data_IF_682239625765
#
_entry.id   IF_682239625765
#
_cell.length_a   1.000
_cell.length_b   1.000
_cell.length_c   1.000
_cell.angle_alpha   90.00
_cell.angle_beta   90.00
_cell.angle_gamma   90.00
#
_symmetry.space_group_name_H-M   'P 1'
#
loop_
_entity.id
_entity.type
_entity.pdbx_description
1 polymer ?
#
# COMPACT_ATOMS: atom_id res chain seq x y z
N UNK A 1 9.29 -14.64 -7.59
CA UNK A 1 9.53 -14.24 -6.37
C UNK A 1 10.68 -12.86 -6.96
N UNK A 2 10.48 -11.71 -7.58
CA UNK A 2 11.11 -11.49 -8.58
C UNK A 2 12.21 -10.51 -7.16
N UNK A 3 13.29 -10.44 -7.68
CA UNK A 3 14.51 -9.86 -6.22
C UNK A 3 14.35 -8.23 -6.83
N UNK A 4 13.40 -7.65 -6.86
CA UNK A 4 12.98 -6.22 -6.98
C UNK A 4 13.80 -5.57 -5.56
N UNK A 5 14.63 -4.22 -6.40
CA UNK A 5 15.68 -4.13 -4.79
C UNK A 5 14.67 -2.91 -4.35
N UNK A 6 15.08 -3.18 -2.91
CA UNK A 6 14.43 -2.01 -1.94
C UNK A 6 14.21 -0.49 -2.54
N UNK A 7 12.75 -0.58 -2.31
CA UNK A 7 13.17 0.98 -3.39
C UNK A 7 12.77 2.26 -2.32
N UNK A 8 13.60 1.94 -1.10
CA UNK A 8 13.93 2.87 -0.14
C UNK A 8 13.52 2.35 1.77
N UNK A 9 14.39 2.80 2.23
CA UNK A 9 14.34 2.36 4.02
C UNK A 9 12.77 3.60 4.51
N UNK A 10 12.71 2.51 5.28
CA UNK A 10 11.83 2.51 6.45
C UNK A 10 11.74 4.23 7.45
N UNK A 11 13.03 3.87 7.89
CA UNK A 11 13.74 4.99 9.40
C UNK A 11 14.16 5.94 8.76
N UNK A 12 13.40 6.95 7.86
CA UNK A 12 13.90 8.27 7.14
C UNK A 12 13.20 9.29 8.20
N UNK A 13 13.96 10.60 8.21
CA UNK A 13 13.52 11.85 9.33
C UNK A 13 12.73 12.08 8.60
N UNK A 14 11.49 13.20 8.98
CA UNK A 14 10.84 13.90 8.53
C UNK A 14 10.73 14.39 7.24
N UNK A 15 11.83 15.25 7.04
CA UNK A 15 12.12 16.00 5.89
C UNK A 15 12.12 15.36 4.91
N UNK A 16 13.26 14.21 5.20
CA UNK A 16 13.65 13.04 4.10
C UNK A 16 12.80 12.46 3.38
N UNK A 17 11.78 11.56 4.14
CA UNK A 17 10.54 11.23 3.48
C UNK A 17 9.86 12.06 3.22
N UNK A 18 9.41 13.24 3.55
CA UNK A 18 8.52 14.09 2.79
C UNK A 18 9.16 14.54 1.40
N UNK A 19 10.86 14.80 1.53
CA UNK A 19 11.18 14.78 0.40
C UNK A 19 11.37 13.52 -0.38
N UNK A 20 11.29 12.29 -0.35
CA UNK A 20 11.21 11.38 -1.01
C UNK A 20 9.85 11.26 -1.48
N UNK A 21 8.39 11.39 -0.84
CA UNK A 21 7.52 11.13 -1.01
C UNK A 21 7.84 11.89 -2.73
N UNK A 22 8.11 13.28 -2.51
CA UNK A 22 8.06 13.79 -4.06
C UNK A 22 8.31 13.66 -5.18
N UNK A 23 9.81 13.11 -4.93
CA UNK A 23 10.76 12.08 -6.00
C UNK A 23 9.98 10.72 -6.14
N UNK A 24 9.23 10.10 -5.11
CA UNK A 24 8.28 9.02 -5.53
C UNK A 24 7.16 9.30 -6.66
N UNK A 25 6.65 10.15 -6.23
CA UNK A 25 5.78 11.01 -7.54
C UNK A 25 5.84 11.23 -8.69
N UNK A 26 6.71 11.64 -8.83
CA UNK A 26 7.24 11.66 -10.54
C UNK A 26 7.45 10.26 -10.76
N UNK A 27 7.06 9.18 -10.20
CA UNK A 27 7.07 7.75 -10.67
C UNK A 27 5.97 6.65 -11.11
N UNK A 28 4.76 7.87 -10.83
CA UNK A 28 3.51 7.55 -10.63
C UNK A 28 3.29 6.95 -12.11
N UNK A 29 2.52 5.92 -12.67
CA UNK A 29 1.74 5.87 -14.08
C UNK A 29 0.36 6.20 -13.60
N UNK A 30 -0.62 7.12 -14.23
CA UNK A 30 -1.86 7.47 -13.78
C UNK A 30 -2.41 6.77 -14.96
N UNK A 31 -2.07 6.47 -15.94
CA UNK A 31 -2.64 5.63 -17.25
C UNK A 31 -3.10 4.57 -17.06
N UNK A 32 -4.22 3.88 -17.88
CA UNK A 32 -3.80 2.55 -17.67
C UNK A 32 -2.60 1.63 -18.66
N UNK A 33 -2.49 0.39 -17.69
CA UNK A 33 -1.36 -0.58 -18.16
C UNK A 33 -1.22 -1.87 -17.83
N UNK A 34 -2.74 -2.51 -17.49
CA UNK A 34 -3.33 -3.73 -17.55
C UNK A 34 -2.89 -4.42 -18.55
N UNK A 35 -2.30 -5.55 -18.44
CA UNK A 35 -1.57 -6.48 -19.04
C UNK A 35 -2.68 -7.28 -20.15
N UNK A 36 -3.97 -7.53 -19.47
CA UNK A 36 -5.05 -8.36 -19.29
C UNK A 36 -6.33 -7.95 -18.80
N UNK A 37 -7.28 -8.62 -19.20
CA UNK A 37 -8.26 -9.09 -17.94
C UNK A 37 -8.07 -9.40 -16.50
N UNK A 38 -8.05 -8.58 -15.62
CA UNK A 38 -8.63 -8.63 -14.37
C UNK A 38 -8.88 -10.00 -13.62
N UNK A 39 -8.51 -10.86 -12.99
CA UNK A 39 -8.85 -12.19 -12.15
C UNK A 39 -8.61 -12.33 -11.13
N UNK A 40 -7.33 -11.66 -10.60
CA UNK A 40 -7.45 -11.46 -8.94
C UNK A 40 -7.16 -10.69 -8.22
N UNK A 41 -7.88 -9.89 -7.90
CA UNK A 41 -8.30 -8.52 -6.78
C UNK A 41 -7.66 -8.97 -5.09
N UNK A 42 -6.71 -8.35 -5.05
CA UNK A 42 -6.16 -7.87 -3.70
C UNK A 42 -6.81 -7.10 -2.95
N UNK A 43 -7.31 -7.34 -1.72
CA UNK A 43 -8.32 -6.14 -0.73
C UNK A 43 -7.15 -5.94 0.58
N UNK A 44 -6.25 -4.71 0.91
CA UNK A 44 -6.06 -4.58 2.25
C UNK A 44 -5.93 -3.61 3.07
N UNK A 45 -6.49 -3.76 4.35
CA UNK A 45 -6.84 -3.08 5.09
C UNK A 45 -5.51 -3.13 6.57
N UNK A 46 -5.33 -2.09 7.65
CA UNK A 46 -4.71 -2.26 8.55
C UNK A 46 -5.14 -1.46 9.37
N UNK A 47 -4.97 -1.83 11.11
CA UNK A 47 -4.66 -1.35 12.26
C UNK A 47 -3.30 -0.99 12.47
N UNK A 48 -3.32 -0.15 13.41
CA UNK A 48 -2.08 0.32 14.54
C UNK A 48 -2.85 0.24 15.73
N UNK A 49 -2.04 -0.41 17.02
CA UNK A 49 -2.19 -0.67 17.94
C UNK A 49 -0.56 0.31 18.87
N UNK A 50 -1.02 1.45 18.91
CA UNK A 50 -0.47 2.23 19.77
C UNK A 50 0.03 2.26 21.02
N UNK A 51 -0.42 1.32 21.89
CA UNK A 51 -0.35 0.99 22.70
C UNK A 51 0.71 -0.14 23.25
N UNK A 52 0.53 -1.26 22.13
CA UNK A 52 1.60 -2.22 22.11
C UNK A 52 2.84 -2.33 21.42
N UNK A 53 2.72 -0.74 20.79
CA UNK A 53 3.54 -0.34 19.65
C UNK A 53 3.67 -1.55 18.46
N UNK A 54 2.36 -2.03 17.40
CA UNK A 54 2.22 -3.22 16.77
C UNK A 54 1.50 -2.94 15.87
N UNK A 55 2.34 -3.35 14.35
CA UNK A 55 0.55 -2.37 13.12
C UNK A 55 0.45 -3.94 12.77
N UNK A 56 -0.76 -4.29 12.06
CA UNK A 56 -1.72 -5.13 11.80
C UNK A 56 -2.41 -5.32 10.27
N UNK A 57 -1.63 -5.57 9.72
CA UNK A 57 -2.43 -5.77 8.10
C UNK A 57 -3.09 -7.26 7.51
N UNK A 58 -3.81 -6.91 7.35
CA UNK A 58 -4.83 -8.16 6.96
C UNK A 58 -4.86 -8.07 5.06
N UNK A 59 -4.34 -8.78 4.13
CA UNK A 59 -4.78 -9.08 2.96
C UNK A 59 -5.78 -10.31 2.65
N UNK A 60 -6.80 -9.66 1.28
CA UNK A 60 -7.28 -11.07 0.95
C UNK A 60 -7.56 -10.96 -0.52
N UNK A 61 -7.24 -12.49 -1.16
CA UNK A 61 -7.28 -12.36 -2.46
C UNK A 61 -8.76 -13.04 -2.58
N UNK A 62 -9.19 -12.37 -3.88
CA UNK A 62 -10.26 -12.38 -4.55
C UNK A 62 -10.55 -12.98 -5.80
N UNK A 63 -11.36 -14.04 -5.91
CA UNK A 63 -11.52 -14.32 -8.17
C UNK A 63 -12.30 -13.22 -8.27
N UNK A 64 -12.72 -12.43 -9.75
CA UNK A 64 -13.05 -11.37 -10.22
C UNK A 64 -13.31 -12.07 -11.68
N UNK A 65 -14.97 -11.93 -12.11
CA UNK A 65 -16.21 -11.45 -11.17
C UNK A 65 -16.60 -11.97 -9.89
N UNK A 66 -16.72 -13.17 -9.58
CA UNK A 66 -17.47 -13.93 -8.97
C UNK A 66 -17.21 -13.71 -7.63
N UNK A 67 -16.20 -12.36 -6.98
CA UNK A 67 -15.86 -11.98 -5.51
C UNK A 67 -15.82 -13.28 -4.62
N UNK A 68 -15.00 -14.65 -5.31
CA UNK A 68 -14.50 -15.16 -4.24
C UNK A 68 -13.16 -15.23 -3.33
N UNK A 69 -13.64 -15.50 -2.34
CA UNK A 69 -12.87 -15.59 -1.20
C UNK A 69 -11.48 -16.68 -1.91
N UNK A 70 -10.12 -16.41 -2.22
CA UNK A 70 -9.11 -17.37 -2.61
C UNK A 70 -8.35 -17.62 -0.99
N UNK A 71 -7.91 -16.24 -0.81
CA UNK A 71 -6.68 -17.00 0.16
C UNK A 71 -7.07 -15.31 1.33
N UNK A 72 -6.63 -15.55 2.71
CA UNK A 72 -6.83 -14.62 3.55
C UNK A 72 -5.47 -14.70 4.10
N UNK A 73 -4.85 -13.27 4.68
CA UNK A 73 -3.39 -13.51 5.94
C UNK A 73 -3.53 -12.41 6.40
N UNK A 74 -3.17 -12.96 7.69
CA UNK A 74 -2.74 -10.99 8.65
C UNK A 74 -1.18 -11.37 8.62
N UNK A 75 -0.80 -10.64 8.81
CA UNK A 75 0.65 -9.91 9.14
C UNK A 75 0.83 -9.29 10.10
N UNK A 76 1.76 -9.31 11.34
CA UNK A 76 1.97 -8.53 12.14
C UNK A 76 3.49 -8.27 12.64
N UNK A 77 3.78 -6.76 12.55
CA UNK A 77 5.53 -6.39 13.00
C UNK A 77 5.34 -5.04 13.99
N UNK A 78 6.79 -4.86 14.56
CA UNK A 78 6.44 -3.61 15.13
C UNK A 78 6.13 -2.28 14.54
N UNK A 79 6.01 -1.07 14.78
CA UNK A 79 5.67 0.08 14.30
C UNK A 79 7.22 -0.01 14.22
N UNK A 80 7.48 1.13 12.81
CA UNK A 80 8.41 1.41 12.72
C UNK A 80 9.22 3.09 12.39
N UNK A 81 8.17 3.92 12.64
CA UNK A 81 7.98 5.15 12.35
C UNK A 81 7.12 5.72 13.53
N UNK A 82 7.10 7.23 14.01
CA UNK A 82 5.92 7.96 15.16
C UNK A 82 5.24 8.01 14.41
N UNK A 83 3.86 8.71 14.94
CA UNK A 83 2.58 9.26 14.03
C UNK A 83 2.75 10.84 13.44
N UNK A 84 3.57 10.81 12.25
CA UNK A 84 3.33 12.05 11.22
C UNK A 84 2.52 12.54 10.35
N UNK A 85 1.77 13.24 10.77
CA UNK A 85 0.58 13.78 9.46
C UNK A 85 1.55 13.77 8.31
N UNK A 86 0.70 13.10 7.17
CA UNK A 86 1.46 13.39 6.11
C UNK A 86 2.36 11.86 5.55
N UNK A 87 3.10 11.43 6.43
CA UNK A 87 3.83 10.30 6.68
C UNK A 87 3.38 8.68 6.60
N UNK A 88 2.15 8.82 6.85
CA UNK A 88 0.75 7.45 7.56
C UNK A 88 2.18 6.11 6.82
N UNK A 89 1.93 6.33 5.29
CA UNK A 89 2.85 5.04 4.24
C UNK A 89 3.54 4.54 5.00
N UNK A 90 4.49 5.54 5.29
CA UNK A 90 5.88 4.67 6.14
C UNK A 90 5.73 4.22 7.19
N UNK A 91 4.59 4.29 8.16
CA UNK A 91 4.25 3.69 9.44
C UNK A 91 3.78 2.38 8.79
N UNK A 92 2.93 2.53 7.51
CA UNK A 92 1.58 1.43 7.41
C UNK A 92 2.63 -0.05 6.39
N UNK A 93 2.83 0.60 5.26
CA UNK A 93 3.36 -0.13 4.49
C UNK A 93 4.36 -1.21 4.43
N UNK A 94 4.92 -1.33 5.40
CA UNK A 94 6.51 -2.36 6.03
C UNK A 94 5.08 -3.61 6.05
N UNK A 95 4.47 -3.49 6.96
CA UNK A 95 3.24 -4.62 7.55
C UNK A 95 2.70 -4.99 6.71
N UNK A 96 1.87 -4.18 5.54
CA UNK A 96 1.51 -5.14 4.40
C UNK A 96 2.51 -5.29 3.48
N UNK A 97 3.31 -4.83 3.26
CA UNK A 97 4.34 -5.67 2.61
C UNK A 97 4.47 -7.21 3.28
N UNK A 98 4.46 -7.59 4.43
CA UNK A 98 4.72 -8.84 5.36
C UNK A 98 3.25 -9.28 5.06
N UNK A 99 2.36 -8.80 4.62
CA UNK A 99 1.49 -9.65 4.69
C UNK A 99 0.86 -10.00 3.29
N UNK A 100 1.39 -9.12 2.17
CA UNK A 100 1.81 -9.41 0.85
C UNK A 100 2.44 -10.66 0.52
N UNK A 101 3.69 -10.78 1.12
CA UNK A 101 4.84 -11.97 0.89
C UNK A 101 4.08 -13.11 1.56
N UNK A 102 2.94 -13.31 2.26
CA UNK A 102 2.03 -14.44 2.29
C UNK A 102 1.27 -14.62 1.40
N UNK A 103 1.07 -14.44 0.41
CA UNK A 103 -0.06 -14.48 -0.76
C UNK A 103 0.64 -15.45 -1.87
N UNK A 104 0.16 -17.06 -1.80
CA UNK A 104 0.51 -17.71 -2.83
C UNK A 104 0.68 -17.06 -4.60
N UNK A 105 -0.27 -16.40 -4.58
CA UNK A 105 -0.82 -15.87 -5.91
C UNK A 105 -0.65 -13.89 -6.04
N UNK A 106 0.13 -13.85 -7.50
CA UNK A 106 -0.14 -12.06 -7.18
C UNK A 106 -1.03 -11.67 -7.74
N UNK A 107 -1.86 -10.83 -7.17
CA UNK A 107 -2.79 -10.03 -7.44
C UNK A 107 -2.90 -9.52 -9.18
N UNK A 108 -3.73 -8.96 -9.90
CA UNK A 108 -3.46 -8.39 -11.35
C UNK A 108 -4.08 -6.58 -10.54
N UNK A 109 -4.40 -6.40 -9.58
CA UNK A 109 -5.22 -5.46 -9.23
C UNK A 109 -5.25 -5.50 -7.47
N UNK A 110 -4.78 -4.16 -7.03
CA UNK A 110 -4.73 -4.06 -5.94
C UNK A 110 -6.10 -2.82 -5.02
N UNK A 111 -6.77 -3.15 -4.05
CA UNK A 111 -7.64 -1.99 -3.53
C UNK A 111 -7.05 -1.66 -2.05
N UNK A 112 -6.75 -0.49 -1.49
CA UNK A 112 -6.33 -0.29 -0.65
C UNK A 112 -7.09 0.68 0.41
N UNK A 113 -7.61 0.52 1.10
CA UNK A 113 -8.08 1.29 2.33
C UNK A 113 -7.60 2.54 2.26
N UNK A 114 -7.48 3.81 1.90
CA UNK A 114 -7.04 5.11 1.70
C UNK A 114 -6.44 5.56 0.73
N UNK A 115 -5.94 6.40 0.69
CA UNK A 115 -5.11 7.82 -0.29
C UNK A 115 -4.69 7.44 -1.46
N UNK A 116 -4.60 7.29 -2.81
CA UNK A 116 -3.52 7.40 -3.70
C UNK A 116 -3.02 8.43 -4.44
N UNK A 117 -3.58 8.73 -5.47
CA UNK A 117 -2.72 10.52 -5.93
C UNK A 117 -3.85 11.83 -5.12
N UNK A 118 -5.12 11.37 -4.77
CA UNK A 118 -5.42 11.89 -3.98
C UNK A 118 -4.96 12.62 -2.53
N UNK A 119 -4.02 12.90 -2.49
CA UNK A 119 -2.73 13.49 -1.28
C UNK A 119 -1.91 14.61 -1.67
N UNK A 120 -1.53 15.40 -0.52
CA UNK A 120 -1.12 16.69 -0.68
C UNK A 120 0.24 16.72 -1.21
N UNK A 121 1.05 15.54 -1.59
CA UNK A 121 2.24 14.93 -2.54
C UNK A 121 2.05 13.97 -3.73
N UNK A 122 0.82 13.88 -3.79
CA UNK A 122 0.37 12.50 -5.12
C UNK A 122 0.43 11.41 -5.05
N UNK A 123 1.61 11.24 -3.51
CA UNK A 123 1.83 9.48 -2.79
C UNK A 123 1.19 9.55 -2.02
N UNK A 124 -0.39 9.20 -2.02
CA UNK A 124 -1.02 8.37 -0.48
C UNK A 124 -0.52 6.87 -0.45
N UNK A 125 -1.33 6.25 0.96
CA UNK A 125 -0.78 4.77 0.64
C UNK A 125 -0.81 4.16 -0.40
N UNK A 126 -2.06 3.64 -1.44
CA UNK A 126 -1.88 3.04 -2.43
C UNK A 126 -1.14 3.48 -3.46
N UNK A 127 -0.90 4.41 -3.69
CA UNK A 127 0.26 5.18 -4.74
C UNK A 127 1.65 4.17 -4.42
N UNK A 128 1.77 4.56 -3.08
CA UNK A 128 3.39 4.28 -2.76
C UNK A 128 3.30 2.48 -2.48
N UNK A 129 2.50 2.05 -1.92
CA UNK A 129 2.08 0.66 -1.99
C UNK A 129 2.88 0.27 -3.68
N UNK A 130 1.75 0.66 -4.53
CA UNK A 130 1.91 0.27 -5.99
C UNK A 130 3.36 0.29 -6.15
N UNK A 131 3.72 1.35 -5.79
CA UNK A 131 5.66 0.90 -6.10
C UNK A 131 6.30 0.05 -5.63
N UNK A 132 5.95 -0.79 -4.79
CA UNK A 132 6.80 -1.50 -3.63
C UNK A 132 6.16 -2.84 -4.62
N UNK A 133 4.90 -2.62 -4.80
CA UNK A 133 4.46 -4.41 -5.15
C UNK A 133 5.11 -4.37 -7.22
N UNK A 134 4.93 -3.34 -7.85
CA UNK A 134 4.99 -3.10 -9.04
C UNK A 134 3.47 -3.80 -9.49
N UNK A 135 2.63 -2.98 -8.82
CA UNK A 135 1.77 -3.63 -9.30
C UNK A 135 0.24 -2.40 -9.28
N UNK A 136 -0.62 -2.22 -10.16
CA UNK A 136 -1.62 -1.67 -10.21
C UNK A 136 -2.38 -1.36 -8.69
N UNK A 137 -2.83 -0.08 -8.20
CA UNK A 137 -3.26 0.28 -7.37
C UNK A 137 -4.34 1.19 -7.41
N UNK A 138 -5.54 0.72 -6.52
CA UNK A 138 -6.45 1.69 -6.28
C UNK A 138 -6.83 2.22 -4.92
N UNK A 139 -6.68 3.31 -4.52
CA UNK A 139 -6.93 3.64 -2.95
C UNK A 139 -8.57 3.97 -2.83
N UNK A 140 -9.13 3.17 -1.95
CA UNK A 140 -10.76 3.56 -1.63
C UNK A 140 -10.93 4.29 -0.26
N UNK A 141 -10.37 5.43 0.03
CA UNK A 141 -10.76 6.13 0.88
C UNK A 141 -12.00 6.53 1.18
N UNK A 142 -12.65 6.63 2.71
CA UNK A 142 -13.55 7.01 3.17
C UNK A 142 -14.03 8.56 3.81
N UNK A 143 -12.81 9.29 3.36
CA UNK A 143 -13.22 10.93 3.92
C UNK A 143 -12.32 11.28 2.31
N UNK A 144 -12.63 12.66 2.08
CA UNK A 144 -11.41 13.60 1.19
C UNK A 144 -10.43 13.91 1.63
N UNK A 145 -9.13 13.64 1.85
CA UNK A 145 -8.02 14.31 1.94
C UNK A 145 -7.79 15.73 1.54
N UNK A 146 -7.63 15.96 0.06
CA UNK A 146 -6.90 16.52 -1.04
C UNK A 146 -8.20 16.78 -2.02
N UNK A 147 -8.76 17.28 -2.81
CA UNK A 147 -9.66 17.51 -3.75
C UNK A 147 -10.72 18.63 -3.24
N UNK A 148 -11.63 18.88 -4.63
CA UNK A 148 -12.82 19.47 -4.23
C UNK A 148 -13.72 19.23 -4.85
#
# INVERSE_FOLDING_TARGET
MTNTPALHEWNLQPEAAMALQRKLAAKIIRTDQLKGEVKLVAGVDMALNEEKNMAHAAVVLLSYPQMEVLERHVYEEPIRMPYIPGLLSFREIPCILGAFALLSQQPDLVMVDGQGIAHPRYLGIASHLGLWLDLPTIGCAKSILRGH
#
